data_IF_000015148360
#
_entry.id   IF_000015148360
#
_cell.length_a   1.000
_cell.length_b   1.000
_cell.length_c   1.000
_cell.angle_alpha   90.00
_cell.angle_beta   90.00
_cell.angle_gamma   90.00
#
_symmetry.space_group_name_H-M   'P 1'
#
loop_
_entity.id
_entity.type
_entity.pdbx_description
1 polymer ?
#
# COMPACT_ATOMS: atom_id res chain seq x y z
N UNK A 1 5.07 -5.08 -20.49
CA UNK A 1 5.13 -3.76 -19.65
C UNK A 1 5.61 -2.74 -20.44
N UNK A 2 4.49 -2.59 -21.73
CA UNK A 2 4.84 -1.65 -22.47
C UNK A 2 4.49 -0.35 -22.02
N UNK A 3 3.17 0.06 -21.84
CA UNK A 3 2.56 1.27 -21.64
C UNK A 3 3.23 1.76 -20.30
N UNK A 4 3.21 1.30 -19.53
CA UNK A 4 3.67 1.74 -18.17
C UNK A 4 5.39 1.95 -18.18
N UNK A 5 5.93 1.34 -18.87
CA UNK A 5 7.28 1.81 -18.67
C UNK A 5 7.87 2.46 -19.19
N UNK A 6 7.33 3.72 -20.73
CA UNK A 6 7.20 4.81 -20.97
C UNK A 6 7.07 6.02 -20.08
N UNK A 7 6.19 5.54 -18.81
CA UNK A 7 5.47 6.56 -18.21
C UNK A 7 6.72 6.41 -16.86
N UNK A 8 7.36 5.33 -16.21
CA UNK A 8 8.15 5.47 -15.48
C UNK A 8 9.31 6.08 -15.98
N UNK A 9 9.66 5.91 -17.06
CA UNK A 9 11.16 6.19 -17.67
C UNK A 9 10.90 7.74 -17.86
N UNK A 10 9.33 8.10 -18.23
CA UNK A 10 9.94 9.33 -18.63
C UNK A 10 9.87 10.87 -17.05
N UNK A 11 10.20 10.18 -16.31
CA UNK A 11 10.28 11.11 -14.65
C UNK A 11 9.70 11.55 -14.14
N UNK A 12 9.94 11.52 -12.84
CA UNK A 12 9.14 12.14 -11.78
C UNK A 12 7.93 10.86 -11.58
N UNK A 13 8.12 9.66 -10.77
CA UNK A 13 6.89 8.99 -9.90
C UNK A 13 5.79 10.14 -9.17
N UNK A 14 6.37 11.34 -8.97
CA UNK A 14 5.01 12.29 -8.28
C UNK A 14 3.56 12.35 -8.91
N UNK A 15 3.61 12.04 -10.36
CA UNK A 15 2.70 11.64 -11.37
C UNK A 15 1.80 10.51 -10.99
N UNK A 16 2.34 9.90 -9.89
CA UNK A 16 1.54 8.37 -9.67
C UNK A 16 0.85 8.47 -8.50
N UNK A 17 1.34 9.51 -7.58
CA UNK A 17 0.87 9.88 -6.12
C UNK A 17 -0.46 10.72 -6.45
N UNK A 18 -1.45 11.18 -5.12
CA UNK A 18 -2.00 11.90 -5.25
C UNK A 18 -1.94 13.04 -4.91
N UNK A 19 -2.03 14.23 -5.71
CA UNK A 19 -1.41 15.39 -5.91
C UNK A 19 -1.61 16.44 -4.59
N UNK A 20 -2.34 16.08 -3.59
CA UNK A 20 -2.89 16.71 -2.12
C UNK A 20 -2.16 15.75 -1.40
N UNK A 21 -1.65 14.95 -1.06
CA UNK A 21 -1.12 13.68 -0.48
C UNK A 21 0.37 14.71 -0.65
N UNK A 22 0.95 14.25 -2.15
CA UNK A 22 2.02 14.68 -2.64
C UNK A 22 2.52 16.28 -1.25
N UNK A 23 2.02 17.14 -1.72
CA UNK A 23 2.01 18.70 -1.76
C UNK A 23 2.15 18.74 0.19
N UNK A 24 0.71 17.60 0.80
CA UNK A 24 0.91 17.89 1.90
C UNK A 24 2.22 17.23 2.87
N UNK A 25 2.70 16.23 1.78
CA UNK A 25 4.12 15.58 2.61
C UNK A 25 5.28 16.64 2.17
N UNK A 26 4.60 16.97 0.71
CA UNK A 26 6.31 18.13 0.91
C UNK A 26 6.20 19.49 1.87
N UNK A 27 4.94 19.63 2.28
CA UNK A 27 4.66 20.99 3.61
C UNK A 27 5.38 20.59 4.32
N UNK A 28 5.09 19.27 4.65
CA UNK A 28 5.45 18.41 6.26
C UNK A 28 7.16 18.58 6.38
N UNK A 29 7.72 18.19 5.45
CA UNK A 29 9.19 17.99 5.39
C UNK A 29 9.73 18.94 6.07
N UNK A 30 9.75 20.12 6.10
CA UNK A 30 10.92 21.24 7.24
C UNK A 30 10.17 20.62 8.69
N UNK A 31 9.42 20.36 9.01
CA UNK A 31 9.07 20.48 10.30
C UNK A 31 9.26 18.57 10.91
N UNK A 32 9.10 17.78 9.83
CA UNK A 32 9.98 16.14 10.54
C UNK A 32 11.44 16.73 10.51
N UNK A 33 12.17 17.64 9.73
CA UNK A 33 14.04 17.52 9.44
C UNK A 33 13.54 18.17 11.24
N UNK A 34 13.17 19.61 11.74
CA UNK A 34 13.13 19.91 12.72
C UNK A 34 13.09 18.97 14.07
N UNK A 35 11.84 18.09 14.35
CA UNK A 35 11.88 17.26 15.00
C UNK A 35 12.64 16.37 15.22
N UNK A 36 13.81 15.74 14.00
CA UNK A 36 14.76 14.61 14.37
C UNK A 36 15.51 15.31 15.10
N UNK A 37 15.88 16.44 15.19
CA UNK A 37 17.04 17.60 16.19
C UNK A 37 16.78 17.66 17.51
N UNK A 38 15.03 17.86 18.05
CA UNK A 38 14.86 18.22 18.87
C UNK A 38 14.15 17.44 20.42
N UNK A 39 14.66 16.97 21.29
CA UNK A 39 14.05 16.33 22.44
C UNK A 39 12.99 16.80 22.84
N UNK A 40 11.60 17.03 21.93
CA UNK A 40 10.30 17.29 22.63
C UNK A 40 9.47 17.21 21.31
N UNK A 41 8.10 16.54 21.78
CA UNK A 41 7.17 16.39 20.88
C UNK A 41 6.67 17.67 20.72
N UNK A 42 6.54 18.59 19.66
CA UNK A 42 5.59 19.39 19.12
C UNK A 42 4.44 18.63 18.63
N UNK A 43 3.51 19.07 18.55
CA UNK A 43 2.17 18.47 17.82
C UNK A 43 2.12 18.11 16.41
N UNK A 44 2.55 17.55 15.97
CA UNK A 44 2.53 16.99 15.10
C UNK A 44 1.03 16.93 13.75
N UNK A 45 0.16 16.91 15.31
CA UNK A 45 -1.86 16.85 14.43
C UNK A 45 -1.93 17.98 13.70
N UNK A 46 -0.77 19.41 13.45
CA UNK A 46 -1.19 20.30 13.25
C UNK A 46 -0.23 21.00 11.58
N UNK A 47 0.29 19.88 11.17
CA UNK A 47 0.94 19.84 9.91
C UNK A 47 0.13 19.07 8.98
N UNK A 48 0.38 19.62 7.79
CA UNK A 48 -0.53 19.55 6.58
C UNK A 48 -0.92 17.94 6.32
N UNK A 49 0.46 16.88 6.48
CA UNK A 49 -0.24 15.86 6.22
C UNK A 49 -1.23 14.98 7.05
N UNK A 50 -1.71 15.77 7.87
CA UNK A 50 -3.00 15.90 9.08
C UNK A 50 -4.20 15.76 8.16
N UNK A 51 -3.78 17.00 7.45
CA UNK A 51 -5.35 16.96 6.91
C UNK A 51 -5.89 16.06 5.87
N UNK A 52 -4.94 15.05 5.08
CA UNK A 52 -5.30 14.27 4.10
C UNK A 52 -5.11 12.51 4.67
N UNK A 53 -4.29 12.80 6.21
CA UNK A 53 -4.49 11.15 6.81
C UNK A 53 -5.79 11.48 7.54
N UNK A 54 -7.18 10.46 7.67
CA UNK A 54 -7.94 10.06 8.37
C UNK A 54 -7.84 8.82 9.59
N UNK A 55 -7.18 8.86 10.50
CA UNK A 55 -7.50 7.55 11.42
C UNK A 55 -8.81 7.15 11.06
N UNK A 56 -9.10 5.58 11.02
CA UNK A 56 -10.13 4.59 10.99
C UNK A 56 -10.44 4.28 12.44
N UNK A 57 -9.13 3.71 12.77
CA UNK A 57 -9.16 2.95 14.70
C UNK A 57 -7.95 3.79 14.75
N UNK A 58 -7.83 3.17 16.40
CA UNK A 58 -6.48 3.12 16.96
C UNK A 58 -5.52 2.55 16.08
N UNK A 59 -3.74 3.48 15.70
CA UNK A 59 -3.34 3.11 14.99
C UNK A 59 -3.40 2.80 13.48
N UNK A 60 -4.68 2.78 13.01
CA UNK A 60 -4.63 2.49 11.49
C UNK A 60 -5.67 3.95 10.79
N UNK A 61 -4.61 3.92 9.74
CA UNK A 61 -5.12 4.92 8.76
C UNK A 61 -5.32 4.43 7.65
N UNK A 62 -5.97 5.95 6.91
CA UNK A 62 -6.52 5.54 5.22
C UNK A 62 -5.97 7.20 4.62
N UNK A 63 -5.04 6.93 3.62
CA UNK A 63 -5.25 8.48 2.92
C UNK A 63 -4.96 7.82 1.58
N UNK A 64 -5.63 8.99 0.64
CA UNK A 64 -5.50 8.77 -1.00
C UNK A 64 -3.93 9.19 -1.51
N UNK A 65 -3.19 7.55 -1.73
CA UNK A 65 -2.10 7.51 -2.22
C UNK A 65 -1.60 7.68 -3.81
N UNK A 66 -2.57 6.76 -4.38
CA UNK A 66 -2.74 6.81 -5.65
C UNK A 66 -3.44 7.66 -6.18
N UNK A 67 -3.55 8.03 -7.38
CA UNK A 67 -4.15 8.61 -8.53
C UNK A 67 -5.20 7.35 -9.44
N UNK A 68 -6.27 7.61 -9.33
CA UNK A 68 -7.00 6.13 -10.53
C UNK A 68 -6.66 6.08 -11.46
N UNK A 69 -6.01 7.08 -12.31
CA UNK A 69 -5.38 6.78 -13.75
C UNK A 69 -4.22 5.97 -13.68
N UNK A 70 -3.18 6.20 -12.59
CA UNK A 70 -2.25 5.13 -12.11
C UNK A 70 -2.79 3.96 -12.26
N UNK A 71 -3.54 3.31 -11.16
CA UNK A 71 -3.96 2.36 -10.90
C UNK A 71 -5.16 2.15 -11.91
N UNK A 72 -5.75 2.36 -13.06
CA UNK A 72 -6.13 2.09 -14.40
C UNK A 72 -5.01 1.10 -15.09
N UNK A 73 -3.77 2.21 -15.16
CA UNK A 73 -2.60 1.93 -15.76
C UNK A 73 -2.03 0.27 -15.73
N UNK A 74 -1.89 0.62 -14.26
CA UNK A 74 -1.07 -0.63 -13.28
C UNK A 74 -2.10 -1.74 -13.69
N UNK A 75 -3.30 -2.06 -13.50
CA UNK A 75 -4.11 -2.79 -13.66
C UNK A 75 -3.57 -3.56 -15.37
N UNK A 76 -4.01 -2.71 -15.81
CA UNK A 76 -3.79 -2.95 -17.54
C UNK A 76 -2.47 -3.98 -17.80
N UNK A 77 -1.39 -3.36 -16.87
CA UNK A 77 0.00 -3.73 -16.91
C UNK A 77 0.03 -5.14 -16.11
N UNK A 78 -0.97 -5.15 -15.31
CA UNK A 78 -1.04 -6.58 -14.34
C UNK A 78 -1.64 -7.69 -15.25
N UNK A 79 -2.53 -7.42 -15.97
CA UNK A 79 -3.14 -7.80 -16.81
C UNK A 79 -2.58 -8.47 -18.13
N UNK A 80 -1.22 -7.89 -18.53
CA UNK A 80 -0.81 -8.36 -19.47
C UNK A 80 0.37 -9.46 -18.99
N UNK A 81 1.01 -8.93 -17.67
CA UNK A 81 1.72 -10.08 -17.04
C UNK A 81 1.79 -11.11 -16.66
N UNK A 82 0.56 -11.26 -16.33
CA UNK A 82 -0.26 -12.34 -15.95
C UNK A 82 -0.22 -13.61 -17.05
N UNK A 83 0.07 -12.71 -18.16
CA UNK A 83 0.21 -14.08 -19.50
C UNK A 83 1.49 -14.80 -19.32
N UNK A 84 2.73 -13.93 -18.86
CA UNK A 84 4.10 -14.37 -18.80
C UNK A 84 4.83 -14.41 -17.21
N UNK A 85 4.08 -13.98 -16.21
CA UNK A 85 4.95 -14.21 -15.07
C UNK A 85 3.30 -14.85 -14.59
N UNK A 86 4.01 -15.97 -13.91
CA UNK A 86 2.11 -16.12 -13.27
C UNK A 86 2.59 -16.12 -11.52
N UNK A 87 1.14 -15.63 -11.11
CA UNK A 87 0.65 -15.14 -9.67
C UNK A 87 0.71 -16.68 -9.33
N UNK A 88 1.78 -16.57 -8.08
CA UNK A 88 2.14 -17.78 -7.59
C UNK A 88 1.25 -17.21 -5.87
N UNK A 89 0.55 -18.43 -5.72
CA UNK A 89 0.04 -19.40 -4.17
C UNK A 89 0.95 -19.58 -3.44
N UNK A 90 1.56 -19.90 -2.53
CA UNK A 90 2.11 -21.06 -2.08
C UNK A 90 1.14 -21.78 -1.24
N UNK A 91 1.23 -22.89 -2.24
CA UNK A 91 0.16 -24.19 -2.21
C UNK A 91 0.46 -25.18 -0.66
N UNK A 92 1.91 -25.05 0.25
CA UNK A 92 2.54 -25.26 1.26
C UNK A 92 1.87 -24.59 2.28
N UNK A 93 1.63 -24.55 4.00
CA UNK A 93 1.29 -24.44 5.15
C UNK A 93 2.01 -23.03 5.53
N UNK A 94 3.16 -22.96 4.40
CA UNK A 94 3.81 -21.49 5.05
C UNK A 94 2.90 -19.99 4.60
N UNK A 95 2.52 -19.54 5.61
CA UNK A 95 1.71 -18.57 5.73
C UNK A 95 2.22 -17.15 5.13
N UNK A 96 3.32 -17.15 4.77
CA UNK A 96 4.17 -15.82 4.12
C UNK A 96 3.23 -16.01 2.46
N UNK A 97 3.00 -16.46 1.78
CA UNK A 97 2.32 -16.27 0.14
C UNK A 97 1.09 -17.14 -0.14
N UNK A 98 -0.11 -16.91 1.34
CA UNK A 98 -1.18 -16.92 1.30
C UNK A 98 -2.34 -16.78 -0.12
N UNK A 99 -1.83 -15.97 -0.96
CA UNK A 99 -2.80 -15.05 -1.97
C UNK A 99 -2.24 -15.10 -3.20
N UNK A 100 -2.12 -15.21 -4.55
CA UNK A 100 -1.69 -15.28 -5.47
C UNK A 100 -0.98 -13.84 -5.88
N UNK A 101 0.08 -13.86 -6.05
CA UNK A 101 0.65 -12.70 -5.88
C UNK A 101 1.89 -12.85 -6.63
N UNK A 102 2.81 -11.38 -7.15
CA UNK A 102 4.07 -10.68 -7.86
C UNK A 102 4.60 -10.35 -6.58
N UNK A 103 5.98 -10.88 -6.40
CA UNK A 103 7.09 -9.93 -5.91
C UNK A 103 7.63 -8.82 -6.67
N UNK A 104 7.29 -7.52 -6.95
CA UNK A 104 7.81 -6.87 -7.61
C UNK A 104 9.50 -6.93 -7.61
N UNK A 105 10.52 -7.24 -6.95
CA UNK A 105 11.67 -6.75 -6.99
C UNK A 105 12.12 -8.09 -7.66
N UNK A 106 11.61 -9.13 -7.42
CA UNK A 106 11.94 -10.50 -8.25
C UNK A 106 11.45 -10.38 -10.15
N UNK A 107 10.48 -10.24 -10.00
CA UNK A 107 9.60 -9.78 -11.44
C UNK A 107 10.10 -8.54 -12.09
N UNK A 108 9.77 -7.35 -11.58
CA UNK A 108 9.77 -5.80 -12.47
C UNK A 108 10.12 -4.86 -11.38
N UNK A 109 11.33 -5.09 -12.26
CA UNK A 109 12.34 -4.49 -11.29
C UNK A 109 12.52 -2.59 -11.40
N UNK A 110 11.57 -2.38 -12.35
CA UNK A 110 11.79 -0.96 -12.98
C UNK A 110 10.37 -0.42 -11.89
N UNK A 111 9.37 -1.28 -11.97
CA UNK A 111 8.09 -0.77 -11.34
C UNK A 111 8.25 -0.76 -9.56
N UNK A 112 8.96 -1.77 -9.32
CA UNK A 112 9.70 -1.96 -7.59
C UNK A 112 10.37 -0.66 -7.41
N UNK A 113 11.51 -0.42 -8.54
CA UNK A 113 12.09 1.59 -8.26
C UNK A 113 11.48 2.29 -8.16
N UNK A 114 10.44 2.41 -8.79
CA UNK A 114 9.32 3.30 -9.05
C UNK A 114 8.39 3.47 -7.60
N UNK A 115 8.27 2.61 -7.24
CA UNK A 115 7.37 1.88 -5.75
C UNK A 115 8.39 2.33 -4.62
N UNK A 116 9.64 2.11 -4.88
CA UNK A 116 10.28 2.65 -3.81
C UNK A 116 10.68 3.90 -3.46
N UNK A 117 10.38 4.62 -4.73
CA UNK A 117 10.28 5.85 -4.68
C UNK A 117 9.25 6.49 -3.95
N UNK A 118 7.85 5.92 -3.81
CA UNK A 118 6.91 6.58 -3.27
C UNK A 118 7.49 6.34 -1.55
N UNK A 119 7.87 5.10 -1.51
CA UNK A 119 8.13 4.64 0.04
C UNK A 119 9.21 6.01 0.45
N UNK A 120 10.14 6.01 -0.18
CA UNK A 120 11.58 7.25 0.28
C UNK A 120 10.20 8.40 0.22
N UNK A 121 10.22 8.85 -0.31
CA UNK A 121 9.58 10.44 -0.17
C UNK A 121 7.83 10.61 -0.16
N UNK A 122 7.16 9.49 0.26
CA UNK A 122 5.96 9.84 0.90
C UNK A 122 5.37 9.64 1.81
N UNK A 123 5.75 7.90 1.74
CA UNK A 123 5.31 6.89 2.77
C UNK A 123 5.93 7.24 4.19
N UNK A 124 7.79 6.74 3.80
CA UNK A 124 8.08 7.55 5.50
C UNK A 124 8.37 8.58 5.59
N UNK A 125 8.10 10.27 4.86
CA UNK A 125 7.85 10.98 5.60
C UNK A 125 6.29 10.83 6.85
N UNK A 126 5.19 10.22 5.69
CA UNK A 126 3.98 9.86 6.41
C UNK A 126 4.48 8.95 7.94
N UNK A 127 5.01 8.19 8.16
CA UNK A 127 5.07 7.13 8.93
C UNK A 127 6.18 7.91 10.10
N UNK A 128 7.21 8.48 9.84
CA UNK A 128 7.45 9.78 10.83
C UNK A 128 6.47 10.64 11.91
N UNK A 129 5.80 11.49 10.90
CA UNK A 129 4.71 12.49 11.68
C UNK A 129 3.71 11.57 12.26
N UNK A 130 3.02 10.62 11.82
CA UNK A 130 2.25 9.77 12.70
C UNK A 130 2.87 8.91 13.85
N UNK A 131 4.18 7.87 13.66
CA UNK A 131 4.43 7.10 14.55
C UNK A 131 6.27 7.33 15.18
N UNK A 132 6.76 8.60 14.05
CA UNK A 132 8.11 8.73 14.28
C UNK A 132 8.79 7.73 14.18
N UNK A 133 8.96 6.78 13.09
CA UNK A 133 9.77 5.97 12.64
C UNK A 133 10.04 6.27 11.30
N UNK A 134 11.03 5.85 10.86
CA UNK A 134 11.95 5.80 9.75
C UNK A 134 12.25 4.21 8.82
N UNK A 135 10.96 4.42 7.98
CA UNK A 135 10.99 3.29 7.58
C UNK A 135 11.39 3.18 5.91
N UNK A 136 12.53 3.43 5.89
CA UNK A 136 13.00 3.52 4.30
C UNK A 136 13.16 2.31 3.65
N UNK A 137 13.13 1.08 3.64
CA UNK A 137 13.65 0.32 3.15
C UNK A 137 12.14 -0.46 3.33
N UNK A 138 11.59 -0.80 1.93
CA UNK A 138 10.31 -1.80 2.08
C UNK A 138 10.68 -3.49 2.46
N UNK A 139 10.60 -4.55 2.83
CA UNK A 139 11.17 -5.79 3.29
C UNK A 139 9.93 -6.44 1.80
N UNK A 140 9.21 -6.34 1.33
CA UNK A 140 8.33 -6.64 0.31
C UNK A 140 7.26 -5.28 -0.58
N UNK A 141 7.54 -5.23 -1.68
CA UNK A 141 6.52 -5.05 -2.32
C UNK A 141 5.91 -5.82 -3.09
N UNK A 142 4.54 -6.06 -3.19
CA UNK A 142 4.28 -6.92 -4.06
C UNK A 142 2.71 -6.61 -4.93
N UNK A 143 2.14 -7.23 -5.73
CA UNK A 143 0.88 -7.63 -5.96
C UNK A 143 -0.15 -8.51 -6.06
N UNK A 144 -1.30 -8.17 -5.31
CA UNK A 144 -2.07 -9.90 -5.36
C UNK A 144 -2.95 -9.79 -6.16
N UNK A 145 -3.46 -11.06 -6.00
CA UNK A 145 -5.04 -10.99 -6.46
C UNK A 145 -5.39 -11.88 -5.67
N UNK A 146 -6.98 -11.34 -5.26
CA UNK A 146 -8.09 -12.11 -4.55
C UNK A 146 -9.17 -12.57 -5.44
N UNK A 147 -9.22 -13.89 -5.76
CA UNK A 147 -10.66 -14.16 -6.85
C UNK A 147 -10.77 -15.46 -6.53
N UNK A 148 -12.14 -16.10 -7.17
CA UNK A 148 -13.05 -16.90 -6.68
C UNK A 148 -12.27 -18.27 -6.88
N UNK A 149 -11.73 -18.09 -8.34
CA UNK A 149 -10.76 -19.69 -8.88
C UNK A 149 -9.21 -19.80 -7.59
N UNK A 150 -8.64 -19.29 -7.23
CA UNK A 150 -7.39 -19.74 -6.51
C UNK A 150 -7.53 -19.35 -5.33
N UNK A 151 -7.74 -18.06 -4.66
CA UNK A 151 -7.70 -17.64 -3.34
C UNK A 151 -9.15 -16.59 -2.91
N UNK A 152 -10.08 -16.90 -2.76
CA UNK A 152 -11.06 -15.60 -2.29
C UNK A 152 -10.89 -14.59 -1.02
N UNK A 153 -9.77 -14.99 0.00
CA UNK A 153 -9.70 -14.54 1.44
C UNK A 153 -8.21 -14.91 1.43
N UNK A 154 -7.58 -14.34 2.65
CA UNK A 154 -6.31 -14.40 3.42
C UNK A 154 -7.16 -15.28 4.80
N UNK A 155 -5.80 -16.06 5.28
CA UNK A 155 -5.78 -16.06 6.87
C UNK A 155 -5.69 -15.09 7.65
N UNK A 156 -5.63 -15.12 8.86
CA UNK A 156 -5.27 -14.54 10.06
C UNK A 156 -4.13 -14.74 10.03
N UNK A 157 -3.37 -13.30 9.85
CA UNK A 157 -1.46 -13.27 10.19
C UNK A 157 -0.89 -11.79 10.77
N UNK A 158 0.26 -12.23 11.20
CA UNK A 158 0.86 -10.37 11.30
C UNK A 158 2.03 -10.38 10.33
N UNK A 159 2.11 -8.99 9.67
CA UNK A 159 3.70 -9.41 8.62
C UNK A 159 4.59 -9.07 9.43
N UNK A 160 5.13 -10.37 9.73
CA UNK A 160 6.17 -10.21 10.75
C UNK A 160 7.80 -9.44 10.73
N UNK A 161 8.12 -9.24 9.24
CA UNK A 161 8.88 -8.83 8.62
C UNK A 161 9.17 -7.19 8.04
N UNK A 162 7.73 -6.70 9.02
CA UNK A 162 7.91 -5.52 8.60
C UNK A 162 7.15 -4.62 10.12
N UNK A 163 7.77 -3.56 10.10
CA UNK A 163 7.00 -1.82 11.12
C UNK A 163 5.73 -2.20 10.85
N UNK A 164 5.65 -1.24 9.65
CA UNK A 164 4.03 -1.22 8.72
C UNK A 164 3.98 -1.44 7.79
N UNK A 165 2.52 -1.56 7.49
CA UNK A 165 1.78 -2.54 6.52
C UNK A 165 0.99 -0.96 5.50
N UNK A 166 1.11 -1.52 4.55
CA UNK A 166 0.42 -0.45 3.27
C UNK A 166 -0.12 -1.49 2.59
N UNK A 167 -1.80 -1.61 2.24
CA UNK A 167 -2.30 -2.37 1.42
C UNK A 167 -3.10 -0.90 0.80
N UNK A 168 -3.32 -1.27 -0.65
CA UNK A 168 -3.52 0.14 -1.84
C UNK A 168 -4.62 -0.84 -2.95
N UNK A 169 -5.64 -1.13 -2.46
CA UNK A 169 -6.75 -1.58 -3.33
C UNK A 169 -6.70 -0.41 -4.95
N UNK A 170 -6.54 -1.81 -5.43
CA UNK A 170 -6.37 -0.79 -7.44
C UNK A 170 -7.66 -0.96 -8.17
N UNK A 171 -8.66 -1.56 -8.20
CA UNK A 171 -9.81 -1.58 -8.69
C UNK A 171 -11.31 -1.86 -7.80
N UNK A 172 -10.99 -0.96 -6.62
CA UNK A 172 -12.78 -0.95 -6.21
C UNK A 172 -13.49 -0.51 -7.10
N UNK A 173 -14.57 -1.61 -6.77
CA UNK A 173 -16.18 -1.10 -7.45
C UNK A 173 -16.21 -2.11 -8.47
N UNK A 174 -14.48 -2.77 -9.15
CA UNK A 174 -14.81 -3.92 -10.08
C UNK A 174 -14.84 -5.49 -9.82
N UNK A 175 -15.25 -5.58 -8.41
CA UNK A 175 -15.53 -6.76 -7.36
C UNK A 175 -16.48 -6.08 -6.29
N UNK A 176 -16.94 -7.75 -5.93
CA UNK A 176 -17.74 -7.69 -4.78
C UNK A 176 -17.10 -8.15 -3.82
N UNK A 177 -17.83 -7.65 -1.84
CA UNK A 177 -16.66 -8.29 -1.05
C UNK A 177 -15.43 -7.45 -0.75
N UNK A 178 -14.53 -8.24 -0.42
CA UNK A 178 -13.42 -8.06 -0.12
C UNK A 178 -13.24 -6.81 1.54
N UNK A 179 -12.25 -6.19 1.07
CA UNK A 179 -11.74 -5.26 2.97
C UNK A 179 -10.54 -6.01 3.16
N UNK A 180 -10.72 -5.39 4.56
CA UNK A 180 -9.54 -5.68 5.80
C UNK A 180 -10.07 -6.23 6.76
N UNK A 181 -10.21 -7.29 7.71
CA UNK A 181 -10.51 -7.54 8.67
C UNK A 181 -9.35 -7.31 9.86
N UNK A 182 -9.59 -6.75 11.27
CA UNK A 182 -8.32 -6.64 12.09
C UNK A 182 -9.11 -7.40 13.51
N UNK A 183 -8.51 -7.84 13.69
CA UNK A 183 -8.44 -8.75 14.95
C UNK A 183 -9.25 -8.00 16.28
N UNK A 184 -8.73 -7.01 16.56
CA UNK A 184 -9.46 -6.12 18.01
C UNK A 184 -10.09 -4.81 17.30
N UNK A 185 -10.44 -4.90 15.52
CA UNK A 185 -11.42 -3.28 15.75
C UNK A 185 -12.27 -3.76 14.62
N UNK A 186 -12.48 -5.41 13.81
CA UNK A 186 -13.43 -5.70 13.29
C UNK A 186 -12.73 -5.80 11.58
N UNK A 187 -13.75 -5.24 10.80
CA UNK A 187 -13.74 -5.15 9.39
C UNK A 187 -13.94 -3.64 8.87
N UNK A 188 -13.09 -3.91 8.40
CA UNK A 188 -13.30 -2.27 7.27
C UNK A 188 -13.34 -2.42 5.83
N UNK A 189 -14.08 -2.23 5.13
CA UNK A 189 -14.79 -2.13 4.09
C UNK A 189 -13.73 -2.27 2.92
N UNK A 190 -13.82 -2.31 1.71
CA UNK A 190 -12.86 -1.86 0.48
C UNK A 190 -12.51 0.00 0.38
N UNK A 191 -11.23 0.53 0.83
CA UNK A 191 -11.10 1.35 0.62
C UNK A 191 -11.13 2.08 -0.88
N UNK A 192 -11.52 3.30 -1.05
CA UNK A 192 -11.43 3.57 -3.06
C UNK A 192 -10.27 3.31 -3.41
N UNK A 193 -10.73 3.19 -4.95
CA UNK A 193 -9.00 2.74 -5.38
C UNK A 193 -7.73 3.75 -5.18
N UNK A 194 -7.08 3.65 -4.90
CA UNK A 194 -5.75 4.09 -4.68
C UNK A 194 -5.59 4.94 -3.25
N UNK A 195 -6.64 4.58 -2.81
CA UNK A 195 -6.43 4.94 -0.91
C UNK A 195 -5.76 3.98 0.01
N UNK A 196 -4.64 4.27 0.57
CA UNK A 196 -3.88 3.30 0.90
C UNK A 196 -4.52 3.07 2.72
N UNK A 197 -4.74 1.95 3.01
CA UNK A 197 -4.81 1.44 4.27
C UNK A 197 -3.43 1.43 4.96
N UNK A 198 -3.12 1.70 6.25
CA UNK A 198 -1.34 1.88 6.75
C UNK A 198 -1.86 1.32 8.27
N UNK A 199 -1.21 0.88 8.83
CA UNK A 199 -1.42 0.27 10.05
C UNK A 199 0.14 -0.62 10.45
N UNK A 200 0.75 -0.32 12.20
CA UNK A 200 1.50 -1.13 12.32
C UNK A 200 1.47 -2.81 11.99
N UNK A 201 2.46 -3.25 11.76
CA UNK A 201 2.44 -4.90 11.23
C UNK A 201 2.00 -5.72 12.41
N UNK A 202 3.29 -5.97 13.07
CA UNK A 202 3.23 -6.68 14.18
C UNK A 202 2.15 -6.68 15.30
N UNK A 203 1.77 -5.82 15.38
CA UNK A 203 0.27 -5.77 16.43
C UNK A 203 -0.79 -5.77 16.38
N UNK A 204 -1.08 -5.86 15.02
CA UNK A 204 -2.20 -5.86 14.06
C UNK A 204 -2.36 -7.34 13.42
N UNK A 205 -3.09 -8.23 14.12
CA UNK A 205 -3.69 -9.33 13.62
C UNK A 205 -4.80 -8.96 12.33
N UNK A 206 -4.50 -9.02 11.41
CA UNK A 206 -5.85 -9.16 10.50
C UNK A 206 -5.73 -9.80 9.26
N UNK A 207 -6.41 -9.67 8.52
CA UNK A 207 -6.40 -10.97 7.35
C UNK A 207 -7.66 -9.72 6.12
N UNK A 208 -6.95 -10.10 5.00
CA UNK A 208 -8.13 -9.94 3.63
C UNK A 208 -9.28 -11.28 3.42
N UNK A 209 -10.71 -9.73 3.52
CA UNK A 209 -11.71 -10.12 3.19
C UNK A 209 -12.42 -11.18 2.28
N UNK A 210 -13.23 -11.96 2.61
CA UNK A 210 -13.28 -12.72 1.26
C UNK A 210 -14.01 -11.78 0.12
N UNK A 211 -13.47 -12.35 -1.19
CA UNK A 211 -14.17 -11.49 -2.69
C UNK A 211 -15.61 -12.48 -3.04
N UNK A 212 -16.78 -11.66 -3.03
CA UNK A 212 -17.83 -12.52 -3.75
C UNK A 212 -18.08 -12.60 -5.06
N UNK A 213 -17.33 -11.61 -5.58
CA UNK A 213 -17.40 -11.94 -7.00
C UNK A 213 -15.90 -11.09 -7.60
N UNK A 214 -15.51 -11.14 -9.27
CA UNK A 214 -14.54 -10.36 -9.79
C UNK A 214 -13.34 -10.83 -9.09
N UNK A 215 -12.29 -9.67 -9.25
CA UNK A 215 -10.91 -9.67 -9.67
C UNK A 215 -10.69 -9.04 -8.16
N UNK A 216 -9.86 -8.98 -7.21
CA UNK A 216 -9.77 -7.94 -6.34
C UNK A 216 -8.10 -8.14 -6.55
N UNK A 217 -7.17 -6.65 -6.98
CA UNK A 217 -5.93 -6.42 -7.32
C UNK A 217 -5.88 -5.26 -5.81
N UNK A 218 -4.67 -5.74 -5.14
CA UNK A 218 -4.04 -4.75 -4.59
C UNK A 218 -2.17 -4.60 -4.68
#
# INVERSE_FOLDING_TARGET
>A
MYQLKNYLLSMQSHWMINHKTYQAVQETLPDIVKFKGQQGMEDMSKTPIHKVIKKIHPEIYRVPLFRRKFCSMLIKEIEHMKKEIPFEANTDEDQLRQIPEIVLREHVPELYRSMWFVVQSVLNPMFNAIWQRDCKDPSTIQIANYNLKDKKQGAWHHDESADISVVVPLNTGKYKGGGTAFHNYGEISPLPTGHALIFPSFINLHKGLPVESGDRYL
#
